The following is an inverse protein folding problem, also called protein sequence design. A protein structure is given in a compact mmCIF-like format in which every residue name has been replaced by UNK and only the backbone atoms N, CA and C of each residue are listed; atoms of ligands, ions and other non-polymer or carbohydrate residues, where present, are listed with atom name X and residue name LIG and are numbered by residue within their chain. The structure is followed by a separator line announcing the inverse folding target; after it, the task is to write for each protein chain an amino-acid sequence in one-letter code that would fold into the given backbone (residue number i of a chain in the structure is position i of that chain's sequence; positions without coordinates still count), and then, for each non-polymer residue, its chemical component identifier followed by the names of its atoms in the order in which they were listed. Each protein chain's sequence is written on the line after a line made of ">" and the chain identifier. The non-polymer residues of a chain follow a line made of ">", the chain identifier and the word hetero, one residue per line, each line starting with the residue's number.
data_IF_746302912936
#
_entry.id   IF_746302912936
#
_cell.length_a   1.000
_cell.length_b   1.000
_cell.length_c   1.000
_cell.angle_alpha   90.00
_cell.angle_beta   90.00
_cell.angle_gamma   90.00
#
_symmetry.space_group_name_H-M   'P 1'
#
loop_
_entity.id
_entity.type
_entity.pdbx_description
1 polymer ?
#
# COMPACT_ATOMS: atom_id res chain seq x y z
N UNK A 1 18.06 4.62 21.92
CA UNK A 1 17.21 5.72 22.12
C UNK A 1 16.41 6.05 20.82
N UNK A 2 17.52 7.12 19.86
CA UNK A 2 17.26 7.40 18.68
C UNK A 2 17.04 6.82 17.42
N UNK A 3 17.41 5.48 17.24
CA UNK A 3 16.82 4.48 16.28
C UNK A 3 15.35 4.24 16.56
N UNK A 4 14.70 4.00 18.10
CA UNK A 4 13.04 4.03 17.63
C UNK A 4 12.43 5.50 17.81
N UNK A 5 13.04 6.46 18.01
CA UNK A 5 12.58 7.67 17.43
C UNK A 5 12.12 7.80 16.20
N UNK A 6 13.62 6.99 15.46
CA UNK A 6 13.02 7.13 13.67
C UNK A 6 12.16 6.40 13.09
N UNK A 7 11.59 5.14 13.86
CA UNK A 7 11.04 4.07 13.34
C UNK A 7 9.70 5.33 13.43
N UNK A 8 9.57 5.24 14.63
CA UNK A 8 8.24 5.76 15.23
C UNK A 8 7.80 6.72 14.33
N UNK A 9 8.52 7.72 14.18
CA UNK A 9 8.37 8.84 13.41
C UNK A 9 8.18 8.35 11.86
N UNK A 10 9.09 7.40 10.94
CA UNK A 10 8.52 6.91 10.02
C UNK A 10 7.09 6.27 10.03
N UNK A 11 6.75 5.21 11.10
CA UNK A 11 5.67 4.81 11.11
C UNK A 11 4.30 5.74 11.51
N UNK A 12 4.34 7.31 11.70
CA UNK A 12 3.57 8.01 12.10
C UNK A 12 3.49 8.64 10.61
N UNK A 13 4.55 9.01 10.18
CA UNK A 13 4.12 9.51 8.11
C UNK A 13 3.75 8.61 7.69
N UNK A 14 4.51 7.65 7.67
CA UNK A 14 3.56 6.50 6.59
C UNK A 14 1.79 6.27 6.98
N UNK A 15 1.41 6.28 8.33
CA UNK A 15 0.00 6.36 8.58
C UNK A 15 -0.89 7.40 8.19
N UNK A 16 -0.14 8.65 8.36
CA UNK A 16 -0.56 9.61 7.90
C UNK A 16 -1.32 9.48 6.34
N UNK A 17 0.08 8.97 5.82
CA UNK A 17 0.40 9.24 3.62
C UNK A 17 -1.11 8.46 3.91
N UNK A 18 -1.02 7.57 4.38
CA UNK A 18 -2.64 6.36 3.90
C UNK A 18 -3.48 7.12 4.25
N UNK A 19 -4.07 7.43 5.54
CA UNK A 19 -5.55 8.05 6.25
C UNK A 19 -5.16 9.01 5.08
N UNK A 20 -4.23 10.13 4.28
CA UNK A 20 -4.98 10.86 3.56
C UNK A 20 -5.11 10.23 2.08
N UNK A 21 -5.02 9.85 1.71
CA UNK A 21 -5.28 8.63 0.48
C UNK A 21 -6.39 8.06 0.78
N UNK A 22 -6.87 6.90 1.65
CA UNK A 22 -8.31 6.68 2.18
C UNK A 22 -9.14 7.70 2.33
N UNK A 23 -8.71 8.78 3.05
CA UNK A 23 -10.04 10.12 2.80
C UNK A 23 -10.09 10.64 1.60
N UNK A 24 -9.47 11.11 0.96
CA UNK A 24 -9.34 11.89 -0.18
C UNK A 24 -9.83 10.62 -1.65
N UNK A 25 -9.76 9.50 -1.43
CA UNK A 25 -10.28 8.68 -2.65
C UNK A 25 -12.31 8.34 -1.69
N UNK A 26 -12.46 8.52 -0.56
CA UNK A 26 -13.50 8.16 0.54
C UNK A 26 -13.63 6.77 0.23
N UNK A 27 -12.83 5.80 0.88
CA UNK A 27 -12.54 4.57 0.59
C UNK A 27 -12.99 4.06 2.28
N UNK A 28 -14.08 2.93 2.16
CA UNK A 28 -14.09 2.12 3.11
C UNK A 28 -13.65 0.96 3.37
N UNK A 29 -12.80 1.11 4.43
CA UNK A 29 -11.76 -0.30 4.76
C UNK A 29 -11.05 -0.71 3.69
N UNK A 30 -10.23 -0.43 2.76
CA UNK A 30 -9.49 -0.51 1.59
C UNK A 30 -8.61 -1.43 2.05
N UNK A 31 -8.20 -2.53 1.01
CA UNK A 31 -7.06 -3.47 1.44
C UNK A 31 -6.07 -2.76 1.23
N UNK A 32 -4.84 -3.29 1.60
CA UNK A 32 -3.71 -2.42 1.42
C UNK A 32 -2.28 -2.96 1.06
N UNK A 33 -1.92 -3.08 -0.15
CA UNK A 33 -0.32 -3.88 -0.51
C UNK A 33 0.72 -2.95 0.24
N UNK A 34 1.41 -3.11 1.14
CA UNK A 34 2.61 -2.95 1.51
C UNK A 34 3.37 -3.72 0.39
N UNK A 35 4.70 -2.82 0.14
CA UNK A 35 5.51 -3.41 -0.76
C UNK A 35 7.19 -2.49 -0.17
N UNK A 36 8.05 -2.65 -0.90
CA UNK A 36 9.49 -1.99 -0.53
C UNK A 36 10.07 -2.60 0.23
N UNK A 37 11.54 -2.43 0.34
CA UNK A 37 12.78 -3.41 0.80
C UNK A 37 12.92 -2.95 2.24
N UNK A 38 12.49 -1.65 2.86
CA UNK A 38 12.05 -0.73 4.66
C UNK A 38 10.86 -1.52 4.87
N UNK A 39 9.95 -1.29 4.53
CA UNK A 39 8.61 -1.59 4.99
C UNK A 39 8.42 -3.54 5.43
N UNK A 40 8.82 -4.20 4.19
CA UNK A 40 9.19 -5.53 4.05
C UNK A 40 9.86 -5.92 5.51
N UNK A 41 11.62 -5.41 5.52
CA UNK A 41 12.19 -5.75 6.14
C UNK A 41 12.37 -5.36 7.66
N UNK A 42 11.72 -4.30 7.67
CA UNK A 42 11.26 -3.78 8.96
C UNK A 42 9.85 -4.43 10.16
N UNK A 43 9.85 -4.95 10.28
CA UNK A 43 8.73 -5.98 11.79
C UNK A 43 8.17 -4.52 12.26
N UNK A 44 8.84 -4.20 13.09
CA UNK A 44 9.34 -2.49 13.70
C UNK A 44 8.36 -1.54 13.66
N UNK A 45 8.62 -1.21 12.42
CA UNK A 45 8.10 -0.33 11.28
C UNK A 45 6.60 -0.41 11.25
N UNK A 46 6.27 -1.75 10.40
CA UNK A 46 5.24 -2.48 10.02
C UNK A 46 4.25 -2.31 11.52
N UNK A 47 4.55 -2.68 12.64
CA UNK A 47 3.73 -2.43 13.85
C UNK A 47 3.90 -0.91 14.19
N UNK A 48 4.87 0.14 14.00
CA UNK A 48 4.78 1.18 14.67
C UNK A 48 3.68 2.09 13.79
N UNK A 49 3.65 1.50 12.39
CA UNK A 49 2.54 2.02 10.92
C UNK A 49 1.15 1.48 11.56
N UNK A 50 1.05 0.68 11.58
CA UNK A 50 -0.24 -0.14 12.28
C UNK A 50 -0.85 0.72 13.30
N UNK A 51 -0.26 0.91 14.72
CA UNK A 51 -0.41 1.39 15.93
C UNK A 51 -0.80 2.56 15.86
N UNK A 52 -0.12 3.55 14.75
CA UNK A 52 -1.04 5.13 14.51
C UNK A 52 -1.98 5.03 13.23
N UNK A 53 -2.21 4.21 12.65
CA UNK A 53 -3.81 4.44 11.29
C UNK A 53 -4.94 4.56 12.42
N UNK A 54 -5.50 5.66 12.25
CA UNK A 54 -6.82 5.91 12.84
C UNK A 54 -8.39 5.42 11.86
N UNK A 55 -7.74 5.37 10.67
CA UNK A 55 -8.46 4.72 9.80
C UNK A 55 -9.09 3.57 9.78
N UNK A 56 -9.74 2.47 9.68
CA UNK A 56 -10.10 1.38 9.32
C UNK A 56 -9.17 0.68 8.02
N UNK A 57 -8.65 0.03 7.44
CA UNK A 57 -7.81 -1.06 6.92
C UNK A 57 -9.12 -2.20 6.79
N UNK A 58 -8.61 -2.56 5.60
CA UNK A 58 -9.42 -4.28 5.08
C UNK A 58 -7.61 -4.82 5.44
N UNK A 59 -7.84 -5.91 4.60
CA UNK A 59 -6.53 -6.59 4.08
C UNK A 59 -5.51 -6.17 4.05
N UNK A 60 -3.77 -6.27 5.09
CA UNK A 60 -2.49 -5.84 4.68
C UNK A 60 -1.95 -7.05 3.75
N UNK A 61 -1.57 -6.90 2.80
CA UNK A 61 -0.61 -7.72 2.29
C UNK A 61 0.79 -7.50 2.04
N UNK A 62 1.90 -7.82 2.22
CA UNK A 62 3.16 -7.87 1.88
C UNK A 62 3.28 -8.78 0.51
N UNK A 63 3.96 -7.18 -0.63
CA UNK A 63 4.09 -8.17 -2.08
C UNK A 63 5.46 -7.84 -1.90
N UNK A 64 6.13 -9.10 -2.26
CA UNK A 64 7.38 -9.44 -2.73
C UNK A 64 7.80 -9.04 -4.27
N UNK A 65 6.75 -9.23 -4.92
CA UNK A 65 7.17 -9.09 -6.44
C UNK A 65 5.80 -8.15 -6.83
N UNK A 66 6.50 -6.57 -6.87
CA UNK A 66 5.46 -5.76 -7.67
C UNK A 66 4.94 -6.16 -9.24
N UNK A 67 6.26 -6.22 -10.08
CA UNK A 67 6.20 -6.30 -11.15
C UNK A 67 5.11 -7.17 -11.65
N UNK A 68 4.48 -8.66 -10.86
CA UNK A 68 3.40 -9.01 -11.32
C UNK A 68 2.15 -8.36 -11.78
N UNK A 69 1.92 -7.21 -10.88
CA UNK A 69 0.46 -6.15 -11.33
C UNK A 69 0.94 -5.40 -12.36
N UNK A 70 1.99 -5.14 -12.68
CA UNK A 70 2.07 -4.17 -13.97
C UNK A 70 1.93 -4.97 -14.90
N UNK A 71 2.37 -6.26 -15.22
CA UNK A 71 1.77 -7.14 -16.09
C UNK A 71 0.55 -7.48 -16.37
N UNK A 72 -0.06 -7.93 -15.05
CA UNK A 72 -1.47 -8.38 -15.14
C UNK A 72 -2.54 -6.98 -16.00
N UNK A 73 -1.71 -5.61 -15.38
CA UNK A 73 -2.58 -4.27 -15.71
C UNK A 73 -1.73 -4.19 -17.13
N UNK A 74 -1.03 -4.49 -17.69
CA UNK A 74 -0.64 -4.27 -19.29
C UNK A 74 -1.71 -5.42 -19.99
N UNK A 75 -1.57 -6.43 -19.56
CA UNK A 75 -2.85 -7.87 -19.59
C UNK A 75 -4.07 -7.47 -20.33
N UNK A 76 -4.81 -6.35 -18.74
CA UNK A 76 -5.94 -6.05 -19.45
C UNK A 76 -6.27 -5.05 -20.22
N UNK A 77 -5.44 -4.02 -20.02
CA UNK A 77 -5.22 -2.89 -20.99
C UNK A 77 -5.14 -3.44 -22.63
N UNK A 78 -4.32 -4.45 -23.33
CA UNK A 78 -4.27 -5.47 -24.18
C UNK A 78 -5.51 -5.62 -24.44
N UNK A 79 -6.33 -6.33 -23.58
CA UNK A 79 -7.76 -6.80 -23.82
C UNK A 79 -8.71 -6.01 -23.59
N UNK A 80 -8.94 -5.11 -23.54
CA UNK A 80 -10.12 -4.25 -23.66
C UNK A 80 -9.61 -2.84 -25.09
N UNK A 81 -8.27 -2.59 -25.27
CA UNK A 81 -7.85 -2.00 -26.50
C UNK A 81 -8.57 -3.31 -27.60
N UNK A 82 -8.16 -4.83 -27.80
CA UNK A 82 -8.88 -4.73 -28.76
C UNK A 82 -10.17 -5.45 -28.68
N UNK A 83 -10.80 -5.52 -27.91
CA UNK A 83 -12.49 -5.58 -27.53
C UNK A 83 -12.97 -4.13 -28.31
N UNK A 84 -12.34 -3.12 -28.12
CA UNK A 84 -12.60 -1.65 -28.91
C UNK A 84 -12.02 -1.68 -30.36
N UNK A 85 -11.52 -2.61 -30.64
CA UNK A 85 -10.99 -2.64 -32.47
C UNK A 85 -12.19 -3.64 -32.92
N UNK A 86 -12.82 -4.52 -32.54
CA UNK A 86 -13.55 -5.18 -33.12
C UNK A 86 -15.16 -4.82 -33.11
N UNK A 87 -15.74 -3.94 -32.05
CA UNK A 87 -16.93 -3.33 -31.60
C UNK A 87 -17.30 -2.08 -32.76
#
# INVERSE_FOLDING_TARGET
>A
PGAQLVIDQAGADLARMVEAVVSSLGLERPPVALSGGVILSSRRLRASMAAQIAVELGEITSVDDPTTGAVVIARHMLAEARTLAVG
#
